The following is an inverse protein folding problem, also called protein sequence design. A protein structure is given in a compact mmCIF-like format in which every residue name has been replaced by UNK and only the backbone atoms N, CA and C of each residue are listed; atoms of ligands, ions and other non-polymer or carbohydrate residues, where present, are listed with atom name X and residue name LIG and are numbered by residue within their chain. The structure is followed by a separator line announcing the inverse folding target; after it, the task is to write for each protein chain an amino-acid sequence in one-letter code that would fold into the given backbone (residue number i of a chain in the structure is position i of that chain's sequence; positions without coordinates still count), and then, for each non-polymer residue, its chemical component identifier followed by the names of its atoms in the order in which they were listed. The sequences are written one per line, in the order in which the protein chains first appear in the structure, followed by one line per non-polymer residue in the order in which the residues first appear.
data_IF_923987756525
#
_entry.id   IF_923987756525
#
_cell.length_a   1.000
_cell.length_b   1.000
_cell.length_c   1.000
_cell.angle_alpha   90.00
_cell.angle_beta   90.00
_cell.angle_gamma   90.00
#
_symmetry.space_group_name_H-M   'P 1'
#
loop_
_entity.id
_entity.type
_entity.pdbx_description
1 polymer ?
#
# COMPACT_ATOMS: atom_id res chain seq x y z
N UNK A 1 11.15 1.72 19.16
CA UNK A 1 11.61 1.07 17.80
C UNK A 1 10.49 0.66 16.77
N UNK A 2 9.46 -0.65 17.07
CA UNK A 2 9.11 -1.46 16.68
C UNK A 2 7.63 -0.92 15.98
N UNK A 3 7.43 -0.16 16.47
CA UNK A 3 6.06 0.99 16.55
C UNK A 3 6.46 1.82 15.43
N UNK A 4 7.24 2.36 15.44
CA UNK A 4 8.12 3.18 15.24
C UNK A 4 8.20 3.08 13.43
N UNK A 5 9.17 2.17 13.63
CA UNK A 5 8.60 0.99 11.82
C UNK A 5 7.99 0.65 11.72
N UNK A 6 7.13 -0.09 11.88
CA UNK A 6 5.35 -0.09 11.37
C UNK A 6 4.74 1.54 11.11
N UNK A 7 4.88 1.87 12.16
CA UNK A 7 4.05 3.90 11.38
C UNK A 7 4.45 4.11 9.81
N UNK A 8 5.90 3.85 10.27
CA UNK A 8 6.66 4.25 8.81
C UNK A 8 5.96 3.90 7.69
N UNK A 9 6.38 1.98 7.95
CA UNK A 9 6.02 1.13 6.60
C UNK A 9 4.35 1.37 6.34
N UNK A 10 3.31 1.76 7.46
CA UNK A 10 1.97 1.57 7.33
C UNK A 10 1.58 3.34 6.20
N UNK A 11 2.12 4.36 6.81
CA UNK A 11 2.40 5.34 6.41
C UNK A 11 2.84 5.75 5.06
N UNK A 12 3.60 4.67 4.26
CA UNK A 12 4.30 4.36 3.23
C UNK A 12 3.13 3.83 2.35
N UNK A 13 2.05 3.10 2.30
CA UNK A 13 1.29 2.57 1.29
C UNK A 13 -0.20 3.63 2.12
N UNK A 14 -0.75 4.21 3.03
CA UNK A 14 -1.60 4.85 3.13
C UNK A 14 -1.67 6.58 2.32
N UNK A 15 -2.39 7.04 1.35
CA UNK A 15 -2.49 8.28 1.64
C UNK A 15 -3.17 9.24 2.91
N UNK A 16 -2.29 10.17 2.60
CA UNK A 16 -2.75 11.29 4.25
C UNK A 16 -2.73 10.49 5.19
N UNK A 17 -1.93 9.73 6.11
CA UNK A 17 -2.11 9.37 7.32
C UNK A 17 -1.33 9.50 7.85
N UNK A 18 -1.54 10.66 8.64
CA UNK A 18 -0.92 11.32 9.52
C UNK A 18 0.18 10.16 10.49
N UNK A 19 1.63 10.25 10.77
CA UNK A 19 1.89 9.64 12.10
C UNK A 19 1.67 9.10 13.64
N UNK A 20 1.23 10.19 13.89
CA UNK A 20 0.87 10.61 15.11
C UNK A 20 -0.58 9.70 15.29
N UNK A 21 -1.41 9.48 14.28
CA UNK A 21 -2.96 8.73 14.43
C UNK A 21 -2.63 7.63 14.01
N UNK A 22 -1.53 7.11 13.87
CA UNK A 22 -1.59 5.62 13.58
C UNK A 22 -0.79 5.09 15.15
N UNK A 23 0.38 5.90 15.29
CA UNK A 23 1.14 5.62 16.59
C UNK A 23 0.61 5.41 17.89
N UNK A 24 -0.81 5.80 18.28
CA UNK A 24 -1.17 5.31 19.16
C UNK A 24 -2.06 4.57 18.84
N UNK A 25 -2.75 4.38 18.19
CA UNK A 25 -3.53 3.11 17.60
C UNK A 25 -2.89 2.03 17.42
N UNK A 26 -1.43 1.65 17.19
CA UNK A 26 -0.94 0.79 17.23
C UNK A 26 -0.19 0.27 18.70
N UNK A 27 0.22 1.28 19.09
CA UNK A 27 0.48 1.00 20.38
C UNK A 27 -0.48 0.26 21.92
N UNK A 28 -1.95 0.74 20.95
CA UNK A 28 -2.97 -0.13 21.32
C UNK A 28 -3.27 -1.29 21.11
N UNK A 29 -2.39 -2.11 20.02
CA UNK A 29 -2.45 -3.55 19.05
C UNK A 29 -3.49 -3.32 18.80
N UNK A 30 -4.47 -2.20 18.09
CA UNK A 30 -5.32 -2.32 17.14
C UNK A 30 -5.51 -0.95 16.41
N UNK A 31 -5.05 -1.21 15.51
CA UNK A 31 -5.54 -0.40 14.27
C UNK A 31 -6.74 -0.41 13.35
N UNK A 32 -7.61 0.49 13.18
CA UNK A 32 -8.79 0.43 12.06
C UNK A 32 -8.71 1.73 11.29
N UNK A 33 -8.55 1.83 10.30
CA UNK A 33 -8.65 2.57 9.03
C UNK A 33 -10.10 2.35 8.15
N UNK A 34 -10.66 3.14 7.96
CA UNK A 34 -12.35 3.29 6.91
C UNK A 34 -11.69 4.65 5.56
N UNK A 35 -11.99 3.96 4.86
CA UNK A 35 -12.20 5.08 3.47
C UNK A 35 -10.30 5.54 2.91
N UNK A 36 -9.95 4.53 3.13
CA UNK A 36 -8.18 4.62 2.93
C UNK A 36 -8.05 4.21 1.07
N UNK A 37 -7.54 6.01 1.20
CA UNK A 37 -6.71 5.39 -0.43
C UNK A 37 -5.39 5.21 -0.11
N UNK A 38 -5.14 4.06 -1.21
CA UNK A 38 -4.03 3.67 -1.14
C UNK A 38 -2.69 4.26 -2.06
N UNK A 39 -1.80 4.53 -1.95
CA UNK A 39 -0.39 5.47 -2.61
C UNK A 39 0.30 4.34 -3.28
N UNK A 40 -0.17 5.00 -4.84
CA UNK A 40 0.09 4.21 -5.98
C UNK A 40 1.49 4.09 -6.67
N UNK A 41 2.42 4.63 -5.96
CA UNK A 41 3.73 4.48 -5.92
C UNK A 41 3.96 3.64 -5.51
N UNK A 42 4.35 3.46 -4.17
CA UNK A 42 4.32 2.37 -3.04
C UNK A 42 3.70 0.94 -3.49
N UNK A 43 2.61 1.35 -4.17
CA UNK A 43 1.47 -0.20 -4.98
C UNK A 43 2.50 -0.90 -6.22
N UNK A 44 2.45 0.29 -6.90
CA UNK A 44 3.59 -0.16 -8.40
C UNK A 44 4.71 -0.73 -7.91
N UNK A 45 5.52 -0.11 -6.79
CA UNK A 45 6.93 -0.91 -6.74
C UNK A 45 6.90 -2.37 -6.18
N UNK A 46 5.50 -2.79 -5.57
CA UNK A 46 5.57 -4.18 -5.16
C UNK A 46 4.26 -5.27 -6.06
N UNK A 47 4.02 -4.66 -7.28
CA UNK A 47 3.23 -5.34 -8.10
C UNK A 47 4.06 -4.85 -9.59
N UNK A 48 5.01 -4.41 -9.63
CA UNK A 48 5.58 -3.97 -10.44
C UNK A 48 5.86 -5.90 -11.22
N UNK A 49 6.69 -6.49 -10.72
CA UNK A 49 6.83 -7.90 -11.29
C UNK A 49 5.44 -8.61 -11.63
N UNK A 50 4.56 -8.40 -10.68
CA UNK A 50 2.81 -9.02 -11.02
C UNK A 50 1.94 -8.64 -12.05
N UNK A 51 1.80 -7.20 -12.22
CA UNK A 51 1.33 -6.88 -13.39
C UNK A 51 1.47 -6.74 -14.91
N UNK A 52 0.85 -7.32 -15.51
CA UNK A 52 0.99 -6.87 -16.92
C UNK A 52 1.79 -5.55 -17.21
N UNK A 53 2.52 -5.88 -18.53
CA UNK A 53 3.13 -4.10 -18.65
C UNK A 53 2.52 -3.54 -19.60
N UNK A 54 1.41 -4.07 -19.80
CA UNK A 54 -0.51 -3.06 -20.32
C UNK A 54 -1.00 -2.02 -19.63
N UNK A 55 -1.02 -3.09 -18.04
CA UNK A 55 -1.81 -2.12 -17.02
C UNK A 55 -1.15 -1.24 -16.06
N UNK A 56 -1.67 -0.10 -15.85
CA UNK A 56 -1.67 0.55 -14.74
C UNK A 56 -2.38 0.76 -13.96
N UNK A 57 -1.82 1.22 -12.55
CA UNK A 57 -3.22 1.33 -11.32
C UNK A 57 -3.16 2.62 -11.69
N UNK A 58 -4.53 3.21 -11.82
CA UNK A 58 -5.53 4.56 -11.51
C UNK A 58 -5.79 4.99 -10.34
N UNK A 59 -6.19 4.26 -9.42
CA UNK A 59 -6.79 4.25 -8.11
C UNK A 59 -6.70 3.22 -7.34
N UNK A 60 -6.80 3.21 -5.85
CA UNK A 60 -6.92 1.52 -5.24
C UNK A 60 -7.61 2.36 -3.50
N UNK A 61 -8.46 2.13 -3.30
CA UNK A 61 -9.20 2.21 -2.17
C UNK A 61 -9.84 0.92 -1.39
N UNK A 62 -9.56 1.40 0.17
CA UNK A 62 -10.06 0.49 0.44
C UNK A 62 -11.38 0.99 1.49
N UNK A 63 -12.31 0.77 1.58
CA UNK A 63 -13.45 0.58 2.38
C UNK A 63 -13.00 0.24 4.07
N UNK A 64 -12.44 -0.38 4.44
CA UNK A 64 -11.91 -0.77 5.89
C UNK A 64 -10.00 -1.74 5.56
N UNK A 65 -9.74 -0.76 6.04
CA UNK A 65 -8.31 -1.76 6.78
C UNK A 65 -8.42 -1.84 8.55
N UNK A 66 -7.88 -3.12 8.55
CA UNK A 66 -7.69 -3.28 10.01
C UNK A 66 -6.11 -4.08 10.54
N UNK A 67 -5.51 -3.58 11.61
CA UNK A 67 -4.44 -4.22 11.79
C UNK A 67 -4.26 -5.12 12.86
N UNK A 68 -4.21 -6.13 13.70
CA UNK A 68 -3.88 -6.63 14.69
C UNK A 68 -2.85 -6.71 15.46
N UNK A 69 -2.03 -5.91 16.34
CA UNK A 69 -0.39 -6.51 17.12
C UNK A 69 -0.91 -7.22 18.31
N UNK A 70 -0.61 -8.33 18.30
CA UNK A 70 -0.33 -9.06 19.67
C UNK A 70 0.94 -8.91 20.15
N UNK A 71 1.08 -7.57 20.79
CA UNK A 71 2.47 -7.43 21.34
C UNK A 71 2.91 -7.73 22.15
N UNK A 72 1.93 -8.68 23.23
CA UNK A 72 2.61 -9.32 24.79
C UNK A 72 2.35 -11.05 23.83
N UNK A 73 2.02 -11.68 22.82
CA UNK A 73 2.37 -13.05 21.82
C UNK A 73 3.01 -12.75 20.69
N UNK A 74 4.18 -11.74 20.23
CA UNK A 74 4.35 -11.53 18.98
C UNK A 74 5.06 -12.71 18.80
N UNK A 75 6.02 -13.44 19.60
CA UNK A 75 6.40 -14.67 19.05
C UNK A 75 5.58 -16.37 19.09
N UNK A 76 4.24 -15.97 19.49
CA UNK A 76 3.11 -16.82 19.29
C UNK A 76 2.39 -16.77 18.26
N UNK A 77 2.07 -15.64 17.82
CA UNK A 77 0.72 -15.41 17.24
C UNK A 77 1.57 -14.27 16.26
N UNK A 78 1.28 -14.23 15.23
CA UNK A 78 1.46 -13.31 13.67
C UNK A 78 0.92 -11.70 13.91
N UNK A 79 1.28 -11.18 13.37
CA UNK A 79 0.74 -9.69 12.91
C UNK A 79 -0.22 -9.94 11.67
N UNK A 80 -1.87 -9.32 12.22
CA UNK A 80 -3.11 -9.65 11.19
C UNK A 80 -3.20 -8.51 10.46
N UNK A 81 -2.89 -8.15 9.16
CA UNK A 81 -3.62 -7.36 8.58
C UNK A 81 -4.77 -7.63 7.62
N UNK A 82 -5.72 -7.03 7.74
CA UNK A 82 -7.37 -7.38 7.18
C UNK A 82 -7.53 -6.64 6.35
N UNK A 83 -7.81 -6.32 4.71
CA UNK A 83 -8.02 -5.21 4.01
C UNK A 83 -9.80 -5.94 3.41
N UNK A 84 -10.60 -4.73 3.17
CA UNK A 84 -11.67 -4.97 2.78
C UNK A 84 -12.79 -4.11 2.09
N UNK A 85 -13.42 -4.62 1.42
CA UNK A 85 -13.75 -3.69 0.03
C UNK A 85 -13.21 -3.43 -0.84
N UNK A 86 -12.13 -4.26 -1.38
CA UNK A 86 -10.84 -3.47 -1.94
C UNK A 86 -11.71 -2.99 -3.72
N UNK A 87 -11.29 -1.22 -3.82
CA UNK A 87 -12.23 -1.21 -5.05
C UNK A 87 -10.85 -0.55 -6.10
N UNK A 88 -10.27 -1.31 -6.68
CA UNK A 88 -8.90 -1.31 -8.03
C UNK A 88 -9.66 -0.50 -9.45
N UNK A 89 -9.23 0.68 -9.68
CA UNK A 89 -9.41 1.30 -11.37
C UNK A 89 -7.99 1.22 -11.97
N UNK A 90 -8.38 0.42 -12.90
CA UNK A 90 -7.07 0.07 -14.12
C UNK A 90 -7.27 0.69 -15.08
N UNK A 91 -6.12 1.23 -15.77
CA UNK A 91 -6.27 1.59 -17.41
C UNK A 91 -5.49 0.30 -17.94
N UNK A 92 -6.12 -0.53 -18.76
CA UNK A 92 -5.31 -0.99 -19.87
C UNK A 92 -5.02 -0.40 -21.38
N UNK A 93 -3.33 -0.71 -21.40
CA UNK A 93 -2.63 0.32 -22.20
C UNK A 93 -3.05 -0.61 -23.98
N UNK A 94 -2.88 0.17 -25.06
CA UNK A 94 -2.06 -1.55 -26.12
C UNK A 94 -1.11 -1.75 -26.22
N UNK A 95 -0.08 -2.85 -26.09
CA UNK A 95 1.26 -3.14 -25.41
C UNK A 95 2.04 -2.94 -26.97
N UNK A 96 1.02 -2.10 -27.94
CA UNK A 96 2.16 -1.75 -29.08
C UNK A 96 2.20 -0.30 -29.43
N UNK A 97 1.57 0.37 -27.89
CA UNK A 97 1.48 2.25 -27.91
C UNK A 97 2.87 2.09 -26.89
N UNK A 98 4.15 2.81 -28.22
CA UNK A 98 5.27 3.01 -27.68
C UNK A 98 5.19 4.17 -26.81
N UNK A 99 4.40 4.71 -27.00
CA UNK A 99 4.25 6.09 -25.66
C UNK A 99 4.50 6.09 -24.41
N UNK A 100 3.55 5.00 -24.27
CA UNK A 100 3.43 4.54 -22.84
C UNK A 100 4.24 3.68 -22.39
N UNK A 101 4.75 2.82 -23.23
CA UNK A 101 6.12 1.92 -22.89
C UNK A 101 7.38 2.80 -22.39
N UNK A 102 7.42 3.53 -23.37
CA UNK A 102 8.32 4.76 -23.45
C UNK A 102 8.67 5.39 -21.84
N UNK A 103 7.09 5.58 -21.80
CA UNK A 103 6.93 6.71 -20.32
C UNK A 103 7.34 5.86 -18.97
N UNK A 104 6.58 4.76 -19.18
CA UNK A 104 6.78 3.26 -17.46
C UNK A 104 8.29 3.07 -17.65
N UNK A 105 8.92 3.10 -18.87
CA UNK A 105 10.40 2.49 -18.55
C UNK A 105 11.22 4.20 -17.78
N UNK A 106 10.89 5.07 -18.53
CA UNK A 106 11.60 6.12 -17.74
C UNK A 106 10.99 5.96 -16.75
N UNK A 107 10.01 6.48 -15.88
CA UNK A 107 9.51 6.09 -14.56
C UNK A 107 10.54 4.82 -13.74
N UNK A 108 10.94 3.64 -14.13
CA UNK A 108 11.42 3.40 -13.65
C UNK A 108 13.03 3.61 -13.72
N UNK A 109 13.72 4.00 -14.30
CA UNK A 109 15.02 4.54 -14.56
C UNK A 109 15.29 5.55 -13.72
N UNK A 110 14.63 6.55 -13.26
CA UNK A 110 15.14 7.27 -11.96
C UNK A 110 14.42 6.99 -10.87
N UNK A 111 14.43 5.56 -11.03
CA UNK A 111 14.27 5.13 -9.17
C UNK A 111 15.55 4.53 -8.41
N UNK A 112 16.67 4.32 -10.04
CA UNK A 112 17.83 3.85 -9.51
C UNK A 112 18.66 4.66 -9.02
#
# INVERSE_FOLDING_TARGET
MLTRYLTQKLGRFVKDLGPEQISGKLLAGEVKLKDVELDLAALDELLLEALPCALELRHVRCKKVSIKMPWNRLRKQPVVVELRDIDVEVQIHDPKDKTWLASRALSQRRRL
#
